data_IF_100805745469
#
_entry.id   IF_100805745469
#
_cell.length_a   1.000
_cell.length_b   1.000
_cell.length_c   1.000
_cell.angle_alpha   90.00
_cell.angle_beta   90.00
_cell.angle_gamma   90.00
#
_symmetry.space_group_name_H-M   'P 1'
#
loop_
_entity.id
_entity.type
_entity.pdbx_description
1 polymer ?
#
# COMPACT_ATOMS: atom_id res chain seq x y z
N UNK A 1 39.22 5.75 -10.13
CA UNK A 1 37.90 6.61 -10.44
C UNK A 1 36.81 5.86 -10.06
N UNK A 2 36.16 6.15 -9.01
CA UNK A 2 34.79 5.73 -8.40
C UNK A 2 33.16 5.30 -9.83
N UNK A 3 32.64 3.93 -9.99
CA UNK A 3 31.61 4.14 -11.32
C UNK A 3 30.84 4.96 -10.97
N UNK A 4 30.52 5.54 -12.23
CA UNK A 4 28.70 6.05 -11.97
C UNK A 4 27.62 5.24 -11.26
N UNK A 5 28.08 3.65 -11.09
CA UNK A 5 26.67 2.62 -10.73
C UNK A 5 27.11 2.87 -9.02
N UNK A 6 28.24 3.10 -8.54
CA UNK A 6 28.26 3.60 -6.71
C UNK A 6 27.65 4.59 -6.12
N UNK A 7 27.63 5.90 -7.31
CA UNK A 7 27.41 7.28 -6.73
C UNK A 7 25.96 6.85 -7.14
N UNK A 8 25.37 6.18 -8.37
CA UNK A 8 24.14 6.10 -7.93
C UNK A 8 23.18 5.05 -7.02
N UNK A 9 23.63 4.12 -6.81
CA UNK A 9 22.85 3.18 -5.61
C UNK A 9 23.70 4.15 -4.40
N UNK A 10 24.13 4.52 -4.10
CA UNK A 10 24.32 5.72 -2.43
C UNK A 10 23.11 6.64 -2.60
N UNK A 11 23.02 7.65 -3.90
CA UNK A 11 21.86 8.26 -4.19
C UNK A 11 20.63 7.23 -3.87
N UNK A 12 20.29 6.55 -4.48
CA UNK A 12 18.77 5.73 -4.11
C UNK A 12 18.73 5.64 -2.22
N UNK A 13 19.78 4.92 -1.98
CA UNK A 13 19.68 4.95 -0.73
C UNK A 13 19.05 6.08 0.27
N UNK A 14 19.29 7.50 -0.38
CA UNK A 14 18.86 8.51 -0.04
C UNK A 14 17.71 9.01 0.15
N UNK A 15 16.71 7.98 -1.03
CA UNK A 15 15.18 7.93 -0.97
C UNK A 15 14.26 7.56 0.32
N UNK A 16 15.13 6.83 1.09
CA UNK A 16 14.25 6.59 2.45
C UNK A 16 14.54 7.98 3.44
N UNK A 17 13.53 7.97 3.78
CA UNK A 17 13.41 9.35 5.22
C UNK A 17 14.11 8.77 6.27
N UNK A 18 14.19 9.49 7.45
CA UNK A 18 15.20 9.21 8.10
C UNK A 18 15.17 8.23 9.18
N UNK A 19 13.87 7.86 9.82
CA UNK A 19 13.68 6.94 10.83
C UNK A 19 13.21 5.19 10.13
N UNK A 20 13.28 5.08 8.76
CA UNK A 20 13.99 4.07 7.89
C UNK A 20 15.81 3.87 7.77
N UNK A 21 16.46 4.83 8.15
CA UNK A 21 17.47 4.82 7.52
C UNK A 21 18.37 4.39 9.19
N UNK A 22 17.43 5.04 10.48
CA UNK A 22 17.95 4.97 11.74
C UNK A 22 17.91 3.18 12.23
N UNK A 23 16.10 2.65 11.74
CA UNK A 23 15.69 1.47 12.07
C UNK A 23 16.67 0.74 11.31
N UNK A 24 16.95 1.03 10.30
CA UNK A 24 18.40 -0.06 8.92
C UNK A 24 19.38 -0.12 9.50
N UNK A 25 19.90 0.86 10.00
CA UNK A 25 21.09 1.00 10.90
C UNK A 25 21.86 0.42 12.13
N UNK A 26 20.74 0.40 12.67
CA UNK A 26 20.62 0.25 14.39
C UNK A 26 19.73 -1.57 14.28
N UNK A 27 19.21 -2.36 13.01
CA UNK A 27 18.96 -3.40 12.90
C UNK A 27 20.16 -3.86 11.90
N UNK A 28 21.43 -3.18 11.35
CA UNK A 28 22.96 -4.11 11.26
C UNK A 28 22.31 -4.22 9.57
N UNK A 29 21.45 -3.46 8.96
CA UNK A 29 21.46 -4.57 7.70
C UNK A 29 21.92 -3.84 6.79
N UNK A 30 22.09 -4.36 5.43
CA UNK A 30 23.20 -3.86 4.72
C UNK A 30 22.28 -2.89 3.39
N UNK A 31 22.79 -2.16 3.05
CA UNK A 31 22.97 -1.55 1.69
C UNK A 31 22.12 -2.25 0.72
N UNK A 32 21.31 -3.97 0.62
CA UNK A 32 21.55 -4.49 -0.26
C UNK A 32 19.76 -5.01 0.37
N UNK A 33 19.79 -5.02 1.62
CA UNK A 33 18.45 -5.09 2.33
C UNK A 33 17.90 -3.14 2.35
N UNK A 34 18.48 -2.34 2.61
CA UNK A 34 17.74 -1.20 2.18
C UNK A 34 17.34 -0.68 0.39
N UNK A 35 18.04 -1.63 -0.44
CA UNK A 35 17.44 -1.35 -1.83
C UNK A 35 16.68 -2.12 -2.15
N UNK A 36 15.89 -3.19 -1.37
CA UNK A 36 14.89 -4.07 -1.30
C UNK A 36 13.85 -3.20 -1.07
N UNK A 37 13.92 -2.82 0.59
CA UNK A 37 12.86 -1.86 0.68
C UNK A 37 12.29 -0.51 0.13
N UNK A 38 13.41 -0.28 -0.72
CA UNK A 38 12.80 1.31 -1.54
C UNK A 38 11.63 0.69 -2.88
N UNK A 39 10.94 -0.65 -2.78
CA UNK A 39 10.20 -0.70 -3.82
C UNK A 39 8.71 -0.96 -2.81
N UNK A 40 8.79 -0.45 -1.16
CA UNK A 40 7.68 -0.22 -0.63
C UNK A 40 7.15 1.16 -0.89
N UNK A 41 5.97 1.27 -0.93
CA UNK A 41 5.56 2.92 -0.96
C UNK A 41 5.51 3.48 0.35
N UNK A 42 5.00 3.02 1.60
CA UNK A 42 4.87 4.01 2.51
C UNK A 42 5.97 3.80 3.26
N UNK A 43 6.27 4.88 4.30
CA UNK A 43 7.56 4.34 5.71
C UNK A 43 6.92 3.16 6.19
N UNK A 44 5.61 2.90 6.84
CA UNK A 44 5.31 1.97 7.39
C UNK A 44 5.68 1.00 7.08
N UNK A 45 4.96 0.70 5.71
CA UNK A 45 5.43 -0.88 5.17
C UNK A 45 6.94 -1.04 5.42
N UNK A 46 7.74 0.40 4.80
CA UNK A 46 9.61 -0.24 5.46
C UNK A 46 9.54 -0.57 6.25
N UNK A 47 9.19 0.25 7.80
CA UNK A 47 9.56 -0.24 8.88
C UNK A 47 9.02 -0.95 9.59
N UNK A 48 8.06 -2.18 9.13
CA UNK A 48 7.59 -3.44 9.31
C UNK A 48 7.72 -4.10 9.08
N UNK A 49 8.42 -3.66 8.01
CA UNK A 49 9.49 -4.77 6.69
C UNK A 49 10.80 -5.17 7.43
N UNK A 50 11.10 -4.43 8.38
CA UNK A 50 12.54 -4.39 9.04
C UNK A 50 12.43 -5.25 10.09
N UNK A 51 11.56 -4.62 10.86
CA UNK A 51 11.07 -5.64 12.05
C UNK A 51 10.98 -7.38 12.10
N UNK A 52 9.99 -7.40 10.56
CA UNK A 52 9.79 -9.12 10.44
C UNK A 52 10.89 -9.55 9.89
N UNK A 53 12.47 -8.47 8.73
CA UNK A 53 13.21 -9.27 8.40
C UNK A 53 14.20 -9.48 9.44
N UNK A 54 14.74 -8.54 10.74
CA UNK A 54 15.34 -8.46 11.71
C UNK A 54 14.70 -9.99 12.52
N UNK A 55 13.51 -9.94 12.86
CA UNK A 55 13.17 -11.31 13.35
C UNK A 55 13.26 -11.88 12.83
N UNK A 56 13.40 -12.60 11.90
CA UNK A 56 13.42 -13.77 10.84
C UNK A 56 14.83 -13.96 10.68
N UNK A 57 15.58 -12.95 10.78
CA UNK A 57 17.19 -13.19 10.46
C UNK A 57 17.40 -13.07 9.33
N UNK A 58 16.53 -12.40 7.92
CA UNK A 58 16.48 -12.86 6.61
C UNK A 58 17.81 -12.34 5.56
N UNK A 59 17.59 -13.54 4.88
CA UNK A 59 18.84 -12.92 4.17
C UNK A 59 18.90 -12.16 3.33
N UNK A 60 19.42 -11.21 2.48
CA UNK A 60 18.76 -10.06 1.16
C UNK A 60 17.96 -10.96 0.27
N UNK A 61 18.40 -12.29 -0.45
CA UNK A 61 17.20 -12.80 -1.33
C UNK A 61 16.36 -13.50 -0.72
N UNK A 62 16.00 -13.56 0.44
CA UNK A 62 14.71 -14.20 1.18
C UNK A 62 14.01 -12.83 1.13
N UNK A 63 14.97 -11.40 1.36
CA UNK A 63 14.09 -10.31 1.91
C UNK A 63 13.47 -9.75 0.68
N UNK A 64 14.20 -10.06 -0.64
CA UNK A 64 13.86 -9.50 -2.02
C UNK A 64 12.43 -10.17 -2.03
N UNK A 65 12.70 -11.80 -1.78
CA UNK A 65 11.33 -12.46 -2.19
C UNK A 65 9.89 -11.57 -1.02
N UNK A 66 10.22 -11.73 0.22
CA UNK A 66 9.43 -11.32 0.85
C UNK A 66 8.62 -9.99 0.34
N UNK A 67 9.34 -8.64 0.05
CA UNK A 67 8.75 -7.96 -0.11
C UNK A 67 8.34 -7.62 -1.44
N UNK A 68 8.61 -8.60 -2.37
CA UNK A 68 7.48 -8.99 -3.40
C UNK A 68 6.65 -9.59 -3.08
N UNK A 69 6.19 -10.37 -2.57
CA UNK A 69 5.22 -11.07 -1.49
C UNK A 69 4.38 -10.27 -1.25
N UNK A 70 5.15 -9.35 -0.22
CA UNK A 70 4.15 -7.75 0.34
C UNK A 70 3.17 -7.00 -0.81
N UNK A 71 4.03 -6.60 -2.03
CA UNK A 71 3.56 -5.96 -3.07
C UNK A 71 2.42 -6.89 -3.91
N UNK A 72 2.56 -8.01 -4.00
CA UNK A 72 1.27 -8.80 -4.49
C UNK A 72 0.31 -9.08 -3.80
N UNK A 73 0.51 -9.43 -2.43
CA UNK A 73 -0.39 -9.09 -1.37
C UNK A 73 -1.61 -7.48 -1.49
N UNK A 74 -0.22 -6.56 -1.51
CA UNK A 74 -1.25 -5.21 -1.85
C UNK A 74 -2.02 -4.81 -3.27
N UNK A 75 -1.64 -6.18 -4.32
CA UNK A 75 -2.51 -5.97 -5.62
C UNK A 75 -3.73 -6.66 -5.76
N UNK A 76 -3.49 -7.64 -4.70
CA UNK A 76 -4.96 -8.85 -4.54
C UNK A 76 -5.70 -8.18 -3.27
N UNK A 77 -5.38 -7.17 -2.58
CA UNK A 77 -6.51 -6.94 -2.02
C UNK A 77 -7.40 -5.95 -2.74
N UNK A 78 -9.12 -5.68 -3.08
CA UNK A 78 -9.75 -5.15 -3.59
C UNK A 78 -9.25 -3.66 -3.41
N UNK A 79 -8.65 -2.96 -3.91
CA UNK A 79 -8.83 -1.47 -3.53
C UNK A 79 -9.94 -1.18 -3.15
N UNK A 80 -10.24 -0.10 -2.21
CA UNK A 80 -11.72 0.40 -1.55
C UNK A 80 -12.34 0.85 -3.37
N UNK A 81 -12.55 0.27 -4.45
CA UNK A 81 -13.05 0.54 -5.57
C UNK A 81 -14.23 1.04 -5.77
N UNK A 82 -14.04 2.43 -5.51
CA UNK A 82 -14.80 3.31 -5.40
C UNK A 82 -16.19 2.79 -5.03
N UNK A 83 -16.37 2.29 -4.15
CA UNK A 83 -18.06 1.73 -3.31
C UNK A 83 -18.79 3.05 -3.53
N UNK A 84 -18.33 4.35 -3.09
CA UNK A 84 -18.97 5.71 -3.35
C UNK A 84 -19.60 5.79 -4.63
N UNK A 85 -18.48 5.43 -5.71
CA UNK A 85 -19.07 5.31 -7.01
C UNK A 85 -20.14 4.83 -8.13
N UNK A 86 -19.92 3.37 -7.22
CA UNK A 86 -20.78 2.52 -7.55
C UNK A 86 -22.00 3.10 -6.79
N UNK A 87 -22.03 3.55 -5.38
CA UNK A 87 -23.55 3.63 -4.91
C UNK A 87 -24.24 5.26 -5.68
N UNK A 88 -23.40 5.61 -6.51
CA UNK A 88 -23.54 6.95 -7.17
C UNK A 88 -24.48 6.63 -8.20
N UNK A 89 -24.07 5.64 -8.96
CA UNK A 89 -24.59 5.11 -10.22
C UNK A 89 -25.71 4.20 -9.97
N UNK A 90 -25.80 3.61 -9.09
CA UNK A 90 -27.14 2.84 -8.36
C UNK A 90 -28.10 3.98 -7.82
N UNK A 91 -28.03 4.93 -7.57
CA UNK A 91 -28.43 5.85 -7.07
C UNK A 91 -29.03 6.73 -8.46
N UNK A 92 -28.59 6.72 -9.19
CA UNK A 92 -28.71 7.30 -10.53
C UNK A 92 -30.12 6.81 -11.47
N UNK A 93 -29.74 5.39 -11.11
CA UNK A 93 -30.72 4.06 -11.74
C UNK A 93 -31.73 4.54 -11.21
N UNK A 94 -32.14 4.30 -9.52
CA UNK A 94 -33.22 4.22 -8.90
C UNK A 94 -34.24 5.62 -9.07
N UNK A 95 -33.18 6.91 -9.78
CA UNK A 95 -33.81 8.35 -10.13
C UNK A 95 -34.73 8.15 -11.37
N UNK A 96 -34.10 7.58 -12.21
CA UNK A 96 -34.45 7.28 -13.81
C UNK A 96 -35.67 6.53 -13.44
N UNK A 97 -36.05 5.17 -12.40
CA UNK A 97 -37.20 5.26 -12.51
C UNK A 97 -38.38 5.23 -11.96
N UNK A 98 -37.57 6.31 -11.04
CA UNK A 98 -38.58 7.47 -10.35
C UNK A 98 -39.31 8.40 -11.41
N UNK A 99 -38.30 8.83 -12.43
CA UNK A 99 -38.68 9.14 -13.31
C UNK A 99 -39.73 8.79 -14.33
N UNK A 100 -39.58 8.21 -14.59
CA UNK A 100 -40.28 6.34 -15.45
C UNK A 100 -41.88 6.52 -14.79
N UNK A 101 -42.24 6.98 -14.05
CA UNK A 101 -43.46 7.12 -12.81
C UNK A 101 -43.71 5.52 -12.18
N UNK A 102 -42.62 5.02 -11.49
CA UNK A 102 -42.67 3.82 -10.60
C UNK A 102 -41.77 4.73 -9.63
N UNK A 103 -43.12 4.50 -8.58
CA UNK A 103 -42.72 4.77 -6.87
C UNK A 103 -41.93 4.47 -5.91
N UNK A 104 -40.41 4.20 -6.70
CA UNK A 104 -39.16 3.60 -5.83
C UNK A 104 -39.06 4.56 -4.74
N UNK A 105 -38.57 4.24 -3.40
CA UNK A 105 -37.89 4.73 -2.44
C UNK A 105 -36.39 4.51 -2.33
N UNK A 106 -35.79 5.21 -1.86
CA UNK A 106 -34.52 4.61 -1.40
C UNK A 106 -33.85 5.64 -0.57
N UNK A 107 -33.46 4.89 0.71
CA UNK A 107 -32.73 5.37 1.77
C UNK A 107 -31.00 4.90 2.05
N UNK A 108 -30.48 6.42 2.23
CA UNK A 108 -29.22 5.54 2.34
C UNK A 108 -29.12 6.27 3.95
N UNK A 109 -28.17 5.06 5.22
CA UNK A 109 -27.79 5.49 5.95
C UNK A 109 -26.40 4.90 5.78
N UNK A 110 -25.15 5.95 6.48
CA UNK A 110 -24.08 6.16 6.23
C UNK A 110 -23.52 5.88 8.42
N UNK A 111 -22.93 4.83 8.32
CA UNK A 111 -22.37 5.06 9.75
C UNK A 111 -21.18 4.42 9.79
N UNK A 112 -19.85 4.50 10.99
CA UNK A 112 -18.66 4.21 10.63
C UNK A 112 -17.90 2.91 10.60
N UNK A 113 -19.04 2.36 10.45
CA UNK A 113 -18.93 0.35 9.99
C UNK A 113 -19.61 -0.17 9.02
N UNK A 114 -20.72 0.90 8.82
CA UNK A 114 -21.50 -0.02 7.61
C UNK A 114 -22.26 1.08 6.42
N UNK A 115 -22.38 0.83 5.39
CA UNK A 115 -22.91 1.45 4.45
C UNK A 115 -24.64 0.61 4.26
N UNK A 116 -25.84 1.04 4.92
CA UNK A 116 -27.23 0.44 4.61
C UNK A 116 -27.97 1.08 3.51
N UNK A 117 -28.54 0.48 2.73
CA UNK A 117 -29.02 0.85 1.21
C UNK A 117 -30.41 0.23 1.42
N UNK A 118 -31.61 0.84 1.92
CA UNK A 118 -33.31 0.16 1.90
C UNK A 118 -33.68 0.83 1.07
#
# INVERSE_FOLDING_TARGET
GKSQSAVANKLRLLRHSEPVLLALREAGLTERHARALLKLPTEECKLAAIKEIVRQGMSVARTEKYVQTLLSARTDRPSKANVGAFLNSLTQSLQKIQLSGIPAVSERRETDSQIVLT
#
